data_IF_569042197466
#
_entry.id   IF_569042197466
#
_cell.length_a   1.000
_cell.length_b   1.000
_cell.length_c   1.000
_cell.angle_alpha   90.00
_cell.angle_beta   90.00
_cell.angle_gamma   90.00
#
_symmetry.space_group_name_H-M   'P 1'
#
loop_
_entity.id
_entity.type
_entity.pdbx_description
1 polymer ?
#
# COMPACT_ATOMS: atom_id res chain seq x y z
N UNK A 1 47.60 -47.31 -9.91
CA UNK A 1 46.29 -46.77 -9.89
C UNK A 1 45.20 -46.98 -8.61
N UNK A 2 45.59 -46.49 -7.64
CA UNK A 2 44.66 -46.58 -6.33
C UNK A 2 43.44 -45.83 -5.98
N UNK A 3 42.85 -46.78 -6.41
CA UNK A 3 41.58 -45.59 -5.49
C UNK A 3 41.01 -45.31 -4.77
N UNK A 4 40.86 -44.36 -3.84
CA UNK A 4 40.20 -44.50 -2.81
C UNK A 4 39.26 -44.70 -1.96
N UNK A 5 39.07 -46.10 -1.12
CA UNK A 5 37.69 -46.63 -0.03
C UNK A 5 36.28 -45.11 0.30
N UNK A 6 35.16 -45.11 0.39
CA UNK A 6 34.47 -44.87 0.67
C UNK A 6 33.90 -44.48 2.11
N UNK A 7 34.43 -42.66 2.17
CA UNK A 7 34.26 -42.49 3.65
C UNK A 7 32.66 -42.28 4.05
N UNK A 8 32.67 -43.38 4.95
CA UNK A 8 31.25 -43.34 5.98
C UNK A 8 31.32 -41.99 6.70
N UNK A 9 30.37 -41.16 6.29
CA UNK A 9 30.14 -40.28 7.08
C UNK A 9 28.77 -40.65 8.79
N UNK A 10 30.05 -40.74 9.67
CA UNK A 10 29.00 -40.70 10.62
C UNK A 10 28.24 -39.34 11.45
N UNK A 11 26.45 -39.92 11.51
CA UNK A 11 25.69 -38.83 12.29
C UNK A 11 25.09 -39.30 13.54
N UNK A 12 25.82 -38.42 14.06
CA UNK A 12 25.63 -38.31 15.68
C UNK A 12 23.95 -38.04 15.95
N UNK A 13 23.64 -38.92 17.09
CA UNK A 13 22.22 -38.82 17.60
C UNK A 13 21.80 -37.49 18.43
N UNK A 14 20.29 -37.58 17.65
CA UNK A 14 20.02 -36.16 18.77
C UNK A 14 19.29 -36.35 19.67
N UNK A 15 20.61 -35.87 20.45
CA UNK A 15 20.09 -35.68 22.15
C UNK A 15 18.68 -34.84 22.30
N UNK A 16 17.58 -35.45 23.11
CA UNK A 16 16.72 -34.36 23.69
C UNK A 16 16.95 -33.88 25.09
N UNK A 17 17.56 -32.60 24.88
CA UNK A 17 17.85 -31.80 26.40
C UNK A 17 16.55 -31.70 27.22
N UNK A 18 16.50 -32.19 28.09
CA UNK A 18 15.25 -31.86 29.21
C UNK A 18 15.62 -29.89 30.31
N UNK A 19 14.78 -29.71 30.43
CA UNK A 19 15.04 -28.59 31.08
C UNK A 19 15.05 -28.50 32.71
N UNK A 20 15.65 -28.71 33.17
CA UNK A 20 16.28 -29.21 34.88
C UNK A 20 15.85 -27.56 35.84
N UNK A 21 14.88 -28.19 36.28
CA UNK A 21 14.57 -26.85 37.39
C UNK A 21 15.20 -26.33 38.77
N UNK A 22 16.17 -26.01 38.90
CA UNK A 22 16.32 -25.09 40.08
C UNK A 22 17.84 -24.63 40.22
N UNK A 23 17.50 -23.19 40.68
CA UNK A 23 18.74 -21.80 41.11
C UNK A 23 19.26 -22.21 41.91
N UNK A 24 20.36 -22.22 41.71
CA UNK A 24 21.59 -21.55 42.67
C UNK A 24 21.96 -20.00 42.31
N UNK A 25 21.52 -19.67 43.30
CA UNK A 25 22.16 -18.09 43.32
C UNK A 25 23.80 -18.22 43.35
N UNK A 26 23.75 -16.99 43.27
CA UNK A 26 24.85 -15.98 43.38
C UNK A 26 25.90 -15.15 42.78
N UNK A 27 25.25 -13.76 42.41
CA UNK A 27 26.50 -12.49 42.10
C UNK A 27 27.58 -12.61 41.10
N UNK A 28 27.44 -11.84 40.36
CA UNK A 28 27.47 -10.28 40.48
C UNK A 28 27.61 -9.27 38.88
N UNK A 29 27.49 -8.24 39.04
CA UNK A 29 27.37 -7.26 38.19
C UNK A 29 27.08 -7.05 36.34
N UNK A 30 25.68 -7.07 36.33
CA UNK A 30 25.93 -7.33 34.60
C UNK A 30 24.79 -5.91 34.02
N UNK A 31 25.32 -4.99 33.05
CA UNK A 31 24.49 -3.79 32.44
C UNK A 31 23.01 -4.35 32.43
N UNK A 32 22.19 -3.55 32.94
CA UNK A 32 21.01 -3.04 32.19
C UNK A 32 20.94 -3.13 30.50
N UNK A 33 21.05 -3.67 30.31
CA UNK A 33 20.04 -4.21 28.96
C UNK A 33 18.83 -4.35 28.72
N UNK A 34 18.08 -2.57 28.69
CA UNK A 34 16.37 -2.68 28.32
C UNK A 34 16.50 -3.79 27.49
N UNK A 35 15.71 -4.65 27.67
CA UNK A 35 14.88 -5.19 26.41
C UNK A 35 14.24 -4.92 25.66
N UNK A 36 14.86 -4.93 24.38
CA UNK A 36 14.30 -4.73 23.32
C UNK A 36 12.53 -4.36 22.93
N UNK A 37 12.35 -3.67 21.94
CA UNK A 37 11.02 -3.40 21.78
C UNK A 37 10.20 -4.42 21.03
N UNK A 38 10.34 -5.46 21.63
CA UNK A 38 9.34 -6.64 20.67
C UNK A 38 8.00 -6.03 21.58
N UNK A 39 7.44 -5.67 20.26
CA UNK A 39 6.11 -5.33 20.56
C UNK A 39 5.40 -7.36 20.48
N UNK A 40 4.78 -7.62 21.68
CA UNK A 40 4.14 -9.10 21.62
C UNK A 40 3.33 -8.92 20.47
N UNK A 41 3.62 -10.13 20.17
CA UNK A 41 2.33 -10.76 18.51
C UNK A 41 1.43 -10.80 19.57
N UNK A 42 0.34 -10.42 19.26
CA UNK A 42 -0.56 -10.78 19.65
C UNK A 42 -1.39 -11.73 19.50
N UNK A 43 -1.28 -13.13 20.37
CA UNK A 43 -1.69 -13.92 19.83
C UNK A 43 -3.13 -14.32 20.23
N UNK A 44 -4.05 -13.53 19.31
CA UNK A 44 -5.50 -13.39 19.24
C UNK A 44 -5.97 -14.94 18.58
N UNK A 45 -6.49 -15.64 19.17
CA UNK A 45 -7.39 -16.55 19.28
C UNK A 45 -8.64 -16.54 18.60
N UNK A 46 -8.80 -16.55 17.46
CA UNK A 46 -10.30 -16.39 16.87
C UNK A 46 -11.02 -15.32 15.74
N UNK A 47 -10.21 -14.82 15.60
CA UNK A 47 -10.77 -14.19 14.15
C UNK A 47 -10.54 -14.85 13.07
N UNK A 48 -11.31 -14.74 11.70
CA UNK A 48 -11.06 -15.36 10.60
C UNK A 48 -10.12 -15.02 9.67
N UNK A 49 -8.85 -15.55 9.81
CA UNK A 49 -7.78 -15.13 8.70
C UNK A 49 -8.12 -14.90 7.63
N UNK A 50 -8.97 -13.38 7.31
CA UNK A 50 -9.17 -12.96 5.76
C UNK A 50 -7.86 -11.77 5.72
N UNK A 51 -7.06 -12.06 4.49
CA UNK A 51 -6.02 -11.14 4.33
C UNK A 51 -6.66 -10.88 3.40
N UNK A 52 -6.60 -9.25 3.22
CA UNK A 52 -7.20 -8.26 2.53
C UNK A 52 -5.92 -7.34 2.09
N UNK A 53 -6.06 -6.99 1.04
CA UNK A 53 -5.13 -5.73 0.07
C UNK A 53 -5.39 -4.39 0.82
N UNK A 54 -4.86 -3.60 0.23
CA UNK A 54 -4.58 -2.06 0.55
C UNK A 54 -5.05 -1.09 -0.23
N UNK A 55 -5.30 0.01 0.07
CA UNK A 55 -5.50 1.40 -1.33
C UNK A 55 -7.25 0.78 -1.93
N UNK A 56 -7.02 0.68 -3.10
CA UNK A 56 -7.99 0.30 -4.85
C UNK A 56 -8.67 -1.17 -3.85
N UNK A 57 -7.46 -2.32 -3.81
CA UNK A 57 -7.72 -3.55 -3.34
C UNK A 57 -8.23 -3.58 -1.82
N UNK A 58 -8.49 -2.49 -1.31
CA UNK A 58 -9.26 -3.05 0.06
C UNK A 58 -10.22 -3.96 0.24
N UNK A 59 -11.27 -4.63 -0.65
CA UNK A 59 -12.37 -5.13 -0.44
C UNK A 59 -11.49 -6.48 -1.26
N UNK A 60 -10.73 -6.26 -1.69
CA UNK A 60 -9.98 -7.85 -2.67
C UNK A 60 -9.38 -8.79 -0.79
N UNK A 61 -9.90 -10.18 -0.92
CA UNK A 61 -9.26 -10.56 0.55
C UNK A 61 -9.20 -12.07 -0.06
N UNK A 62 -8.13 -12.41 0.46
CA UNK A 62 -8.07 -14.21 0.00
C UNK A 62 -8.51 -14.48 1.89
N UNK A 63 -9.11 -15.67 2.14
CA UNK A 63 -10.04 -16.34 2.69
C UNK A 63 -9.37 -17.20 3.32
N UNK A 64 -8.53 -17.78 3.08
CA UNK A 64 -7.55 -18.49 3.62
C UNK A 64 -5.87 -18.38 3.79
N UNK A 65 -5.57 -18.99 5.30
CA UNK A 65 -4.21 -18.19 5.19
C UNK A 65 -3.06 -18.92 4.47
N UNK A 66 -3.43 -19.71 3.79
CA UNK A 66 -2.25 -20.55 2.81
C UNK A 66 -2.63 -20.02 1.53
N UNK A 67 -3.31 -19.25 1.03
CA UNK A 67 -3.41 -18.36 -0.56
C UNK A 67 -2.48 -17.89 -0.63
N UNK A 68 -1.30 -17.44 -0.11
CA UNK A 68 -0.20 -16.88 -0.78
C UNK A 68 0.84 -18.35 -1.19
N UNK A 69 0.92 -19.24 -0.42
CA UNK A 69 1.84 -19.95 -0.68
C UNK A 69 1.15 -20.87 -1.48
N UNK A 70 -0.64 -21.14 -2.04
CA UNK A 70 -0.85 -21.91 -2.96
C UNK A 70 -0.73 -21.27 -4.47
N UNK A 71 -1.08 -19.96 -4.32
CA UNK A 71 -0.85 -19.57 -5.57
C UNK A 71 0.52 -19.00 -6.22
N UNK A 72 1.89 -19.35 -5.20
CA UNK A 72 3.05 -19.64 -5.48
C UNK A 72 3.65 -21.43 -5.96
N UNK A 73 2.45 -21.78 -5.55
CA UNK A 73 2.48 -23.13 -6.03
C UNK A 73 2.10 -23.54 -7.79
N UNK A 74 0.99 -22.75 -8.12
CA UNK A 74 0.72 -22.46 -9.29
C UNK A 74 -1.07 -22.89 -9.14
N UNK A 75 -1.39 -22.61 -8.06
CA UNK A 75 -2.85 -23.20 -7.86
C UNK A 75 -3.92 -22.43 -8.54
N UNK A 76 -3.32 -21.26 -8.50
CA UNK A 76 -4.47 -20.77 -9.44
C UNK A 76 -4.85 -20.81 -10.89
N UNK A 77 -3.86 -21.50 -11.33
CA UNK A 77 -4.00 -22.03 -12.74
C UNK A 77 -4.46 -23.19 -12.92
N UNK A 78 -3.45 -24.23 -11.85
CA UNK A 78 -4.32 -25.38 -11.54
C UNK A 78 -5.88 -26.12 -11.16
N UNK A 79 -6.00 -25.12 -10.27
CA UNK A 79 -7.23 -24.99 -9.46
C UNK A 79 -8.24 -23.51 -9.31
N UNK A 80 -8.28 -23.44 -10.85
CA UNK A 80 -9.06 -21.61 -10.66
C UNK A 80 -10.32 -21.82 -10.10
N UNK A 81 -11.18 -22.67 -10.45
CA UNK A 81 -12.19 -22.77 -9.56
C UNK A 81 -12.75 -22.80 -7.92
N UNK A 82 -11.59 -23.41 -7.28
CA UNK A 82 -11.29 -22.99 -5.88
C UNK A 82 -10.62 -21.87 -5.91
N UNK A 83 -9.46 -21.44 -6.06
CA UNK A 83 -8.52 -20.55 -5.71
C UNK A 83 -9.32 -18.80 -6.40
N UNK A 84 -9.57 -18.74 -7.15
CA UNK A 84 -10.19 -17.73 -7.79
C UNK A 84 -11.27 -17.26 -6.64
N UNK A 85 -11.93 -17.65 -6.19
CA UNK A 85 -13.11 -17.27 -4.86
C UNK A 85 -12.90 -16.98 -3.64
N UNK A 86 -12.04 -17.60 -3.67
CA UNK A 86 -10.78 -17.90 -2.14
C UNK A 86 -9.92 -17.24 -1.83
N UNK A 87 -8.79 -16.96 -2.88
CA UNK A 87 -7.67 -16.94 -2.67
C UNK A 87 -7.61 -15.29 -3.84
N UNK A 88 -8.63 -14.61 -3.92
CA UNK A 88 -8.85 -13.52 -4.82
C UNK A 88 -7.82 -12.40 -4.65
N UNK A 89 -6.76 -12.38 -3.57
CA UNK A 89 -5.65 -11.16 -4.06
C UNK A 89 -4.61 -12.14 -3.81
N UNK A 90 -4.48 -13.30 -3.19
CA UNK A 90 -3.36 -14.28 -3.88
C UNK A 90 -2.98 -14.31 -5.32
N UNK A 91 -4.36 -15.07 -6.05
CA UNK A 91 -4.49 -15.06 -7.22
C UNK A 91 -4.56 -13.62 -8.27
N UNK A 92 -4.54 -12.65 -7.74
CA UNK A 92 -4.43 -11.21 -8.55
C UNK A 92 -6.16 -11.22 -9.31
N UNK A 93 -6.92 -11.90 -8.44
CA UNK A 93 -8.47 -12.11 -9.09
C UNK A 93 -9.64 -10.80 -8.06
N UNK A 94 -8.53 -9.64 -8.21
CA UNK A 94 -9.75 -8.77 -7.81
C UNK A 94 -10.37 -7.97 -8.57
N UNK A 95 -11.78 -7.86 -8.41
CA UNK A 95 -12.31 -7.20 -8.91
C UNK A 95 -11.74 -5.77 -8.70
N UNK A 96 -11.00 -4.94 -9.08
CA UNK A 96 -10.59 -3.51 -9.20
C UNK A 96 -11.88 -2.96 -9.84
N UNK A 97 -12.44 -1.41 -9.40
CA UNK A 97 -12.90 -0.63 -10.00
C UNK A 97 -12.72 -0.44 -11.53
N UNK A 98 -12.25 -1.54 -12.27
CA UNK A 98 -11.60 -0.72 -13.25
C UNK A 98 -12.65 -0.48 -14.56
N UNK A 99 -12.97 1.03 -14.64
CA UNK A 99 -13.28 1.48 -15.49
C UNK A 99 -14.53 1.47 -14.79
N UNK A 100 -14.93 2.56 -14.02
CA UNK A 100 -15.79 3.67 -13.70
C UNK A 100 -15.10 5.08 -13.71
N UNK A 101 -14.39 5.48 -14.26
CA UNK A 101 -14.06 7.15 -13.77
C UNK A 101 -15.54 7.52 -13.27
N UNK A 102 -16.04 7.38 -11.69
CA UNK A 102 -16.66 8.43 -11.67
C UNK A 102 -17.30 9.23 -12.44
N UNK A 103 -18.74 8.93 -12.83
CA UNK A 103 -19.20 9.15 -13.31
C UNK A 103 -19.72 10.93 -12.85
N UNK A 104 -19.53 10.99 -11.75
CA UNK A 104 -20.47 12.21 -10.79
C UNK A 104 -18.88 13.07 -10.03
N UNK A 105 -17.60 12.32 -10.81
CA UNK A 105 -16.53 13.31 -10.10
C UNK A 105 -15.65 14.66 -10.80
N UNK A 106 -16.33 15.97 -9.95
CA UNK A 106 -15.84 17.10 -11.07
C UNK A 106 -14.23 16.28 -11.12
N UNK A 107 -13.62 16.85 -12.56
CA UNK A 107 -12.04 16.94 -12.76
C UNK A 107 -11.27 18.24 -11.94
N UNK A 108 -11.49 17.86 -10.71
CA UNK A 108 -10.17 18.83 -9.88
C UNK A 108 -9.32 18.38 -9.88
N UNK A 109 -8.09 19.24 -9.45
CA UNK A 109 -6.48 19.17 -9.07
C UNK A 109 -7.12 18.01 -7.54
N UNK A 110 -5.86 18.29 -7.28
CA UNK A 110 -5.21 17.32 -6.13
C UNK A 110 -4.25 17.87 -5.34
N UNK A 111 -4.55 18.41 -3.96
CA UNK A 111 -3.16 19.03 -2.69
C UNK A 111 -3.81 20.44 -2.90
N UNK A 112 -2.74 21.33 -3.04
CA UNK A 112 -3.45 22.74 -3.19
C UNK A 112 -3.80 23.30 -4.19
N UNK A 113 -4.41 22.25 -5.21
CA UNK A 113 -5.51 22.30 -6.66
C UNK A 113 -6.66 21.70 -6.48
N UNK A 114 -7.08 20.77 -5.12
CA UNK A 114 -8.13 20.50 -4.78
C UNK A 114 -9.32 21.45 -5.12
N UNK A 115 -9.09 22.55 -4.78
CA UNK A 115 -10.85 23.42 -5.23
C UNK A 115 -10.07 23.97 -6.95
N UNK A 116 -9.61 23.24 -7.99
CA UNK A 116 -9.60 23.98 -9.08
C UNK A 116 -9.70 22.98 -10.14
N UNK A 117 -10.87 22.92 -10.76
CA UNK A 117 -11.41 21.60 -11.34
C UNK A 117 -12.12 21.88 -12.67
N UNK A 118 -12.01 21.32 -13.77
CA UNK A 118 -12.20 21.51 -15.09
C UNK A 118 -14.00 20.97 -14.73
N UNK A 119 -15.25 21.60 -15.51
CA UNK A 119 -16.31 21.73 -15.84
C UNK A 119 -16.86 20.72 -16.79
N UNK A 120 -15.78 19.88 -17.72
CA UNK A 120 -16.15 19.46 -18.82
C UNK A 120 -15.10 18.25 -19.13
N UNK A 121 -15.45 17.24 -18.99
CA UNK A 121 -14.48 16.01 -18.74
C UNK A 121 -13.48 16.22 -20.43
N UNK A 122 -13.87 17.24 -21.56
CA UNK A 122 -12.84 16.96 -22.73
C UNK A 122 -12.18 18.16 -22.29
N UNK A 123 -12.34 18.89 -21.30
CA UNK A 123 -10.94 19.74 -21.37
C UNK A 123 -9.44 19.93 -21.39
N UNK A 124 -8.97 18.51 -20.86
CA UNK A 124 -7.67 17.96 -21.18
C UNK A 124 -7.27 17.83 -22.74
N UNK A 125 -8.26 17.20 -23.57
CA UNK A 125 -8.67 16.58 -24.62
C UNK A 125 -8.12 18.22 -25.62
N UNK A 126 -9.06 19.78 -25.12
CA UNK A 126 -8.99 20.80 -25.70
C UNK A 126 -8.01 21.09 -25.14
N UNK A 127 -7.47 21.42 -23.88
CA UNK A 127 -6.14 22.60 -23.53
C UNK A 127 -4.80 21.80 -24.86
N UNK A 128 -4.83 20.18 -24.72
CA UNK A 128 -3.67 19.43 -25.37
C UNK A 128 -4.25 19.87 -27.53
N UNK A 129 -5.44 20.72 -27.49
CA UNK A 129 -5.33 20.90 -28.94
C UNK A 129 -5.15 22.05 -29.00
N UNK A 130 -4.45 23.25 -27.68
CA UNK A 130 -3.98 24.70 -27.63
C UNK A 130 -5.14 25.54 -27.49
N UNK A 131 -6.88 24.68 -27.06
CA UNK A 131 -7.54 26.06 -26.51
C UNK A 131 -7.31 26.85 -25.65
N UNK A 132 -6.80 26.64 -24.93
CA UNK A 132 -6.16 27.47 -23.99
C UNK A 132 -5.55 28.85 -24.39
N UNK A 133 -5.37 28.75 -25.68
CA UNK A 133 -4.74 29.97 -26.41
C UNK A 133 -5.42 30.37 -27.25
N UNK A 134 -6.05 29.80 -27.72
CA UNK A 134 -7.35 30.00 -28.96
C UNK A 134 -8.58 29.98 -28.87
N UNK A 135 -9.00 29.61 -27.60
CA UNK A 135 -10.55 29.95 -26.85
C UNK A 135 -10.38 30.08 -25.30
N UNK A 136 -9.51 31.27 -24.83
CA UNK A 136 -9.18 31.36 -23.85
C UNK A 136 -10.28 31.66 -22.85
N UNK A 137 -11.13 32.49 -23.12
CA UNK A 137 -12.60 33.11 -22.51
C UNK A 137 -13.43 31.97 -21.56
N UNK A 138 -13.22 30.82 -22.68
CA UNK A 138 -14.59 29.38 -22.46
C UNK A 138 -13.09 28.56 -21.38
N UNK A 139 -11.81 28.48 -21.85
CA UNK A 139 -11.04 27.65 -21.38
C UNK A 139 -10.53 28.03 -20.28
N UNK A 140 -10.54 29.23 -19.59
CA UNK A 140 -10.29 29.85 -18.12
C UNK A 140 -11.48 29.48 -17.42
N UNK A 141 -12.92 30.06 -18.30
CA UNK A 141 -13.78 29.57 -17.58
C UNK A 141 -14.41 28.04 -16.61
N UNK A 142 -14.03 27.16 -17.73
CA UNK A 142 -14.53 26.01 -17.91
C UNK A 142 -13.55 24.96 -17.26
N UNK A 143 -12.03 25.08 -17.84
CA UNK A 143 -10.76 24.23 -17.92
C UNK A 143 -9.71 24.69 -17.16
N UNK A 144 -10.03 25.57 -16.20
CA UNK A 144 -9.01 26.07 -15.42
C UNK A 144 -8.12 24.73 -14.91
N UNK A 145 -8.34 23.92 -14.40
CA UNK A 145 -7.22 22.72 -14.11
C UNK A 145 -6.10 22.45 -15.69
N UNK A 146 -6.70 22.20 -16.39
CA UNK A 146 -6.54 21.42 -17.72
C UNK A 146 -5.59 22.68 -18.45
N UNK A 147 -5.80 24.49 -18.51
CA UNK A 147 -4.97 25.10 -18.65
C UNK A 147 -4.05 25.60 -17.68
N UNK A 148 -4.19 25.24 -16.64
CA UNK A 148 -2.96 25.20 -15.53
C UNK A 148 -3.20 26.45 -15.12
N UNK A 149 -4.30 27.15 -14.98
CA UNK A 149 -5.30 28.34 -14.69
C UNK A 149 -5.49 28.44 -13.06
N UNK A 150 -5.53 27.75 -12.67
CA UNK A 150 -5.89 27.49 -11.11
C UNK A 150 -5.17 28.27 -10.00
N UNK A 151 -6.08 29.35 -9.51
CA UNK A 151 -5.85 30.27 -8.34
C UNK A 151 -4.92 29.52 -7.54
N UNK A 152 -3.68 29.40 -7.02
CA UNK A 152 -3.09 28.64 -5.71
C UNK A 152 -3.42 30.10 -4.52
N UNK A 153 -4.09 29.69 -3.37
CA UNK A 153 -4.14 30.84 -2.11
C UNK A 153 -2.42 31.25 -1.62
N UNK A 154 -2.06 31.97 -2.80
CA UNK A 154 -0.56 32.26 -2.13
C UNK A 154 -0.29 33.76 -2.01
N UNK A 155 -0.93 34.31 -2.90
CA UNK A 155 -0.62 36.30 -2.91
C UNK A 155 -1.52 36.83 -2.48
N UNK A 156 -2.15 37.01 -1.06
CA UNK A 156 -2.51 38.21 -0.41
C UNK A 156 -1.74 38.48 0.82
N UNK A 157 -0.42 38.81 0.99
CA UNK A 157 0.12 40.20 1.91
C UNK A 157 1.03 40.86 1.17
N UNK A 158 0.35 41.44 0.41
CA UNK A 158 0.77 42.92 -0.01
C UNK A 158 -0.29 43.73 0.35
N UNK A 159 0.01 44.77 1.26
CA UNK A 159 -0.92 46.04 1.02
C UNK A 159 -2.04 46.22 2.37
N UNK A 160 -1.86 45.92 3.35
CA UNK A 160 -1.83 46.86 4.64
C UNK A 160 -1.61 48.22 4.25
N UNK A 161 -2.14 48.79 3.65
CA UNK A 161 -2.34 50.38 3.33
C UNK A 161 -2.67 50.57 4.84
N UNK A 162 -1.13 51.46 5.10
CA UNK A 162 -0.93 52.29 6.20
C UNK A 162 -2.04 53.65 6.25
N UNK A 163 -2.75 53.51 6.78
CA UNK A 163 -3.76 54.81 7.21
C UNK A 163 -3.29 55.31 7.98
N UNK A 164 -1.90 56.33 7.80
CA UNK A 164 -1.43 57.64 8.28
C UNK A 164 -2.81 58.59 8.53
N UNK A 165 -3.34 58.68 9.45
CA UNK A 165 -4.30 59.96 9.90
C UNK A 165 -3.51 61.09 10.86
N UNK A 166 -3.28 62.05 10.45
CA UNK A 166 -2.97 63.14 11.26
C UNK A 166 -3.07 63.43 12.29
#
# INVERSE_FOLDING_TARGET
MSLPAPVLLHIPPRERQVIDFQILARFCSVFVVTPNHIKPRRIESSQPISECGTGRERNCCDKHPSCASWARQGECSKNPKWMLPNCQLSCHNCETDSEERSTDEAQCGTGRESNCCDKHPSCASWAGRGECSNNPEYMLTNCQLSCHKCETDSEERSTHKAREFQ
#
